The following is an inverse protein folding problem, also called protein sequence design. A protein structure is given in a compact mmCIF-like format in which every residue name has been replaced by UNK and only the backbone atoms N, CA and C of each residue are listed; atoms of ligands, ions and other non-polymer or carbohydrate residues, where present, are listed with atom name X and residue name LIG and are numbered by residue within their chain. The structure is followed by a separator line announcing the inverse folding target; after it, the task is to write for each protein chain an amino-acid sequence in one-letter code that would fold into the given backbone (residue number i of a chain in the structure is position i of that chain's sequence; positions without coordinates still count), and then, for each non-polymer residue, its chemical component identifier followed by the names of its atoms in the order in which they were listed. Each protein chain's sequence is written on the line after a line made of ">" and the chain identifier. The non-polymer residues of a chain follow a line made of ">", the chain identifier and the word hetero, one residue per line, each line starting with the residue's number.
data_IF_124892500214
#
_entry.id   IF_124892500214
#
_cell.length_a   1.000
_cell.length_b   1.000
_cell.length_c   1.000
_cell.angle_alpha   90.00
_cell.angle_beta   90.00
_cell.angle_gamma   90.00
#
_symmetry.space_group_name_H-M   'P 1'
#
loop_
_entity.id
_entity.type
_entity.pdbx_description
1 polymer ?
#
# COMPACT_ATOMS: atom_id res chain seq x y z
N UNK A 1 6.14 -1.48 8.28
CA UNK A 1 5.61 -0.48 9.72
C UNK A 1 3.99 -1.38 9.39
N UNK A 2 3.34 -0.94 10.96
CA UNK A 2 1.91 -1.75 11.82
C UNK A 2 1.17 -0.29 11.70
N UNK A 3 -0.54 -0.78 11.94
CA UNK A 3 -0.69 -0.02 12.50
C UNK A 3 -1.79 -0.30 13.58
N UNK A 4 -1.43 0.51 14.99
CA UNK A 4 -2.60 0.75 15.70
C UNK A 4 -3.60 1.03 15.37
N UNK A 5 -4.96 0.43 16.51
CA UNK A 5 -6.42 -0.01 16.45
C UNK A 5 -6.71 1.81 16.86
N UNK A 6 -7.57 2.70 16.49
CA UNK A 6 -7.54 4.48 16.72
C UNK A 6 -9.41 3.75 17.06
N UNK A 7 -9.53 4.40 18.18
CA UNK A 7 -10.92 4.68 19.26
C UNK A 7 -11.76 5.82 18.81
N UNK A 8 -11.30 6.58 18.25
CA UNK A 8 -11.73 7.88 18.00
C UNK A 8 -11.06 9.00 17.47
N UNK A 9 -12.24 9.43 16.72
CA UNK A 9 -11.48 10.72 16.43
C UNK A 9 -10.95 12.04 16.69
N UNK A 10 -11.11 11.91 18.20
CA UNK A 10 -10.44 12.91 18.95
C UNK A 10 -8.88 12.30 19.58
N UNK A 11 -9.10 10.86 19.49
CA UNK A 11 -8.08 10.61 19.78
C UNK A 11 -6.82 10.64 18.95
N UNK A 12 -7.79 10.05 17.49
CA UNK A 12 -6.34 10.53 15.96
C UNK A 12 -5.69 11.77 16.12
N UNK A 13 -6.70 13.25 16.51
CA UNK A 13 -6.01 14.31 16.47
C UNK A 13 -5.20 14.73 17.44
N UNK A 14 -5.01 13.76 18.86
CA UNK A 14 -4.63 13.85 20.09
C UNK A 14 -2.99 13.20 19.90
N UNK A 15 -3.18 12.16 19.12
CA UNK A 15 -2.10 11.34 18.65
C UNK A 15 -1.18 12.23 17.39
N UNK A 16 -1.48 12.86 16.84
CA UNK A 16 -1.20 13.38 15.54
C UNK A 16 -1.49 15.15 15.62
N UNK A 17 -1.19 15.97 16.10
CA UNK A 17 -1.25 16.88 16.71
C UNK A 17 -0.88 18.05 15.83
N UNK A 18 -0.06 17.28 14.67
CA UNK A 18 0.22 18.49 13.71
C UNK A 18 -0.52 18.09 12.12
N UNK A 19 -1.62 17.09 12.11
CA UNK A 19 -2.03 16.86 11.07
C UNK A 19 -1.71 15.24 10.83
N UNK A 20 -2.35 14.88 9.79
CA UNK A 20 -2.20 13.17 9.38
C UNK A 20 -2.56 13.37 7.79
N UNK A 21 -1.90 12.46 6.93
CA UNK A 21 -3.10 11.29 6.19
C UNK A 21 -3.94 11.01 6.18
N UNK A 22 -4.87 10.55 5.72
CA UNK A 22 -6.23 8.96 5.90
C UNK A 22 -5.54 8.57 4.31
N UNK A 23 -5.57 7.45 4.71
CA UNK A 23 -5.76 6.14 3.51
C UNK A 23 -6.96 5.36 3.30
N UNK A 24 -7.46 5.04 2.34
CA UNK A 24 -7.91 3.75 2.70
C UNK A 24 -7.76 2.64 3.06
N UNK A 25 -8.50 1.79 3.64
CA UNK A 25 -7.49 0.50 4.19
C UNK A 25 -7.67 -0.27 2.99
N UNK A 26 -7.45 -0.79 2.68
CA UNK A 26 -7.64 -2.03 1.45
C UNK A 26 -7.93 -3.33 2.19
N UNK A 27 -8.64 -4.09 1.71
CA UNK A 27 -8.76 -5.50 2.38
C UNK A 27 -8.50 -6.47 1.74
N UNK A 28 -6.94 -6.80 1.94
CA UNK A 28 -5.89 -7.40 0.76
C UNK A 28 -4.93 -8.36 1.32
N UNK A 29 -4.13 -8.17 0.88
CA UNK A 29 -3.03 -8.99 1.11
C UNK A 29 -1.74 -8.23 1.08
N UNK A 30 -1.21 -7.92 1.89
CA UNK A 30 0.34 -6.44 2.44
C UNK A 30 1.58 -7.45 1.49
N UNK A 31 1.80 -6.92 0.19
CA UNK A 31 3.05 -7.05 -0.46
C UNK A 31 3.79 -5.86 -0.85
N UNK A 32 5.27 -6.42 0.03
CA UNK A 32 6.07 -5.71 -0.31
C UNK A 32 6.87 -6.46 -1.40
N UNK A 33 7.10 -5.57 -2.43
CA UNK A 33 7.66 -5.93 -3.97
C UNK A 33 9.30 -5.02 -4.17
N UNK A 34 9.77 -6.05 -4.19
CA UNK A 34 11.76 -5.48 -4.92
C UNK A 34 11.78 -6.15 -5.80
N UNK A 35 12.38 -5.09 -6.74
CA UNK A 35 12.59 -4.88 -7.88
C UNK A 35 14.41 -4.70 -7.97
N UNK A 36 15.18 -5.69 -8.73
CA UNK A 36 16.69 -5.03 -8.76
C UNK A 36 17.27 -5.01 -10.09
N UNK A 37 18.34 -4.18 -10.66
CA UNK A 37 18.97 -3.57 -12.00
C UNK A 37 18.85 -4.86 -12.65
N UNK A 38 18.79 -6.24 -12.39
CA UNK A 38 18.80 -7.14 -13.59
C UNK A 38 17.62 -7.26 -13.65
N UNK A 39 16.45 -6.43 -13.34
CA UNK A 39 14.82 -7.01 -13.38
C UNK A 39 14.26 -7.94 -12.99
N UNK A 40 14.90 -8.65 -11.93
CA UNK A 40 14.25 -10.01 -11.01
C UNK A 40 13.23 -9.25 -10.12
N UNK A 41 12.18 -9.94 -9.74
CA UNK A 41 11.49 -9.41 -8.38
C UNK A 41 11.49 -10.15 -7.70
N UNK A 42 11.44 -10.26 -6.38
CA UNK A 42 11.04 -11.01 -5.03
C UNK A 42 9.55 -10.03 -4.72
N UNK A 43 8.90 -10.87 -3.99
CA UNK A 43 7.45 -10.65 -3.15
C UNK A 43 7.62 -10.83 -2.03
N UNK A 44 7.47 -10.53 -0.85
CA UNK A 44 7.57 -10.50 0.51
C UNK A 44 6.22 -10.30 1.20
N UNK A 45 5.24 -11.16 2.03
CA UNK A 45 3.94 -10.95 2.49
C UNK A 45 4.29 -10.23 3.85
N UNK A 46 3.52 -9.84 4.48
CA UNK A 46 3.36 -9.22 6.42
C UNK A 46 4.51 -10.00 6.57
N UNK A 47 4.27 -10.94 6.44
CA UNK A 47 5.60 -11.60 8.05
C UNK A 47 6.99 -12.17 7.00
N UNK A 48 6.95 -11.12 5.84
CA UNK A 48 8.20 -11.41 5.01
C UNK A 48 8.71 -13.23 4.40
N UNK A 49 7.26 -13.64 4.42
CA UNK A 49 7.42 -14.68 3.58
C UNK A 49 7.36 -14.83 2.27
N UNK A 50 8.07 -15.68 1.45
CA UNK A 50 7.73 -15.33 0.09
C UNK A 50 6.76 -15.40 -0.57
N UNK A 51 5.75 -15.03 -1.48
CA UNK A 51 4.79 -15.06 -1.68
C UNK A 51 4.45 -16.24 -3.09
N UNK A 52 3.54 -16.89 -2.92
CA UNK A 52 3.08 -17.58 -4.15
C UNK A 52 3.07 -17.00 -5.52
N UNK A 53 3.83 -17.70 -6.29
CA UNK A 53 3.79 -17.24 -7.57
C UNK A 53 2.40 -16.76 -8.39
N UNK A 54 1.44 -17.86 -8.16
CA UNK A 54 0.26 -17.64 -8.64
C UNK A 54 -0.60 -16.01 -8.52
N UNK A 55 0.29 -15.54 -7.17
CA UNK A 55 -0.66 -14.43 -7.02
C UNK A 55 -0.22 -12.93 -7.53
N UNK A 56 1.42 -13.18 -7.61
CA UNK A 56 1.66 -11.67 -8.32
C UNK A 56 2.25 -11.79 -9.79
N UNK A 57 2.54 -13.35 -10.31
CA UNK A 57 2.62 -13.63 -12.28
C UNK A 57 2.62 -12.62 -12.58
N UNK A 58 1.67 -11.83 -12.91
CA UNK A 58 1.37 -10.52 -13.85
C UNK A 58 1.56 -9.14 -13.29
N UNK A 59 2.11 -8.98 -11.48
CA UNK A 59 2.09 -7.95 -11.10
C UNK A 59 3.66 -7.47 -11.51
N UNK A 60 4.31 -8.17 -11.62
CA UNK A 60 5.88 -8.33 -12.19
C UNK A 60 6.05 -7.40 -13.75
N UNK A 61 5.24 -7.66 -14.57
CA UNK A 61 4.80 -6.99 -16.14
C UNK A 61 4.36 -5.67 -15.95
N UNK A 62 3.24 -5.10 -14.98
CA UNK A 62 2.68 -3.89 -14.82
C UNK A 62 3.69 -3.48 -14.12
N UNK A 63 4.54 -3.44 -13.11
CA UNK A 63 5.32 -3.02 -12.54
C UNK A 63 6.59 -2.32 -13.46
N UNK A 64 7.21 -3.34 -14.12
CA UNK A 64 8.11 -2.93 -15.15
C UNK A 64 7.47 -1.60 -16.09
N UNK A 65 5.80 -1.62 -16.24
CA UNK A 65 5.67 -0.64 -17.47
C UNK A 65 5.24 0.20 -16.70
N UNK A 66 4.37 0.53 -15.36
CA UNK A 66 4.42 1.50 -14.46
C UNK A 66 5.75 2.55 -14.14
N UNK A 67 6.79 2.04 -13.84
CA UNK A 67 7.61 2.54 -13.40
C UNK A 67 9.17 2.47 -14.57
N UNK A 68 8.72 2.78 -15.60
CA UNK A 68 9.82 2.78 -17.09
C UNK A 68 11.14 3.36 -16.38
N UNK A 69 11.39 4.06 -15.72
CA UNK A 69 12.47 4.52 -15.48
C UNK A 69 12.90 4.25 -13.94
N UNK A 70 12.23 3.12 -13.51
CA UNK A 70 12.75 2.12 -12.06
C UNK A 70 13.22 1.20 -12.03
N UNK A 71 15.21 1.03 -12.42
CA UNK A 71 16.11 0.16 -12.23
C UNK A 71 15.76 -0.75 -11.31
N UNK A 72 15.57 -0.10 -10.20
CA UNK A 72 15.62 -0.65 -9.05
C UNK A 72 14.95 -0.13 -7.72
N UNK A 73 14.08 -0.57 -6.78
CA UNK A 73 13.00 -0.63 -6.09
C UNK A 73 12.57 -1.53 -5.28
N UNK A 74 12.16 -0.75 -4.21
CA UNK A 74 11.21 -1.62 -3.02
C UNK A 74 9.70 -0.39 -2.80
N UNK A 75 8.70 -1.23 -2.86
CA UNK A 75 6.91 -0.82 -2.68
C UNK A 75 6.54 -1.28 -1.72
N UNK A 76 5.61 -0.80 -1.19
CA UNK A 76 4.80 -1.18 -0.22
C UNK A 76 3.63 -1.22 -0.39
N UNK A 77 3.26 -2.10 -0.56
CA UNK A 77 1.38 -1.73 -0.89
C UNK A 77 0.06 -3.21 -0.45
N UNK A 78 -0.69 -2.89 -1.05
CA UNK A 78 -2.11 -4.22 -0.67
C UNK A 78 -1.82 -4.70 -2.26
N UNK A 79 -2.30 -6.16 -2.04
CA UNK A 79 -2.78 -6.83 -3.22
C UNK A 79 -4.13 -7.04 -3.20
N UNK A 80 -5.02 -7.14 -4.03
CA UNK A 80 -6.85 -7.57 -4.07
C UNK A 80 -6.90 -8.52 -5.23
N UNK A 81 -8.20 -8.69 -5.39
CA UNK A 81 -8.83 -8.57 -6.26
C UNK A 81 -9.89 -7.28 -6.82
N UNK A 82 -9.99 -6.80 -8.07
CA UNK A 82 -10.53 -6.12 -8.36
C UNK A 82 -11.76 -6.72 -9.83
N UNK A 83 -13.19 -6.93 -9.62
CA UNK A 83 -14.23 -7.15 -10.54
C UNK A 83 -14.08 -6.17 -11.51
N UNK A 84 -13.84 -6.56 -12.96
CA UNK A 84 -13.97 -5.88 -14.15
C UNK A 84 -15.41 -5.39 -14.36
N UNK A 85 -16.27 -5.64 -14.19
CA UNK A 85 -17.91 -4.93 -14.57
C UNK A 85 -17.98 -4.14 -13.36
N UNK A 86 -18.00 -4.20 -12.10
CA UNK A 86 -18.80 -3.68 -11.38
C UNK A 86 -17.50 -2.65 -10.55
N UNK A 87 -16.41 -3.00 -11.12
CA UNK A 87 -14.78 -2.14 -10.62
C UNK A 87 -14.71 -1.85 -9.11
N UNK A 88 -15.63 -3.10 -8.02
CA UNK A 88 -15.57 -2.80 -7.18
C UNK A 88 -14.49 -3.87 -6.52
N UNK A 89 -13.67 -3.39 -5.49
CA UNK A 89 -12.90 -4.78 -4.62
C UNK A 89 -13.58 -5.98 -3.85
N UNK A 90 -13.20 -7.01 -4.46
CA UNK A 90 -13.80 -8.45 -3.69
C UNK A 90 -12.97 -8.70 -2.58
N UNK A 91 -13.95 -9.23 -1.82
CA UNK A 91 -13.82 -10.04 0.19
C UNK A 91 -12.43 -10.19 -0.01
N UNK A 92 -11.76 -10.38 1.22
CA UNK A 92 -9.84 -10.99 1.33
C UNK A 92 -10.35 -12.27 1.23
N UNK A 93 -9.30 -12.67 0.89
CA UNK A 93 -8.91 -14.69 1.06
C UNK A 93 -9.56 -14.73 -0.87
N UNK A 94 -9.96 -14.04 -1.29
CA UNK A 94 -10.18 -14.50 -2.94
C UNK A 94 -9.35 -14.33 -3.58
N UNK A 95 -8.36 -13.76 -3.21
CA UNK A 95 -6.72 -14.25 -3.93
C UNK A 95 -6.17 -15.46 -3.74
N UNK A 96 -6.98 -16.69 -3.01
CA UNK A 96 -6.53 -18.44 -3.27
C UNK A 96 -6.81 -18.99 -4.50
N UNK A 97 -5.88 -19.66 -4.93
CA UNK A 97 -5.83 -20.73 -6.42
C UNK A 97 -7.22 -20.81 -6.40
N UNK A 98 -8.06 -21.13 -5.49
CA UNK A 98 -9.72 -22.14 -5.95
C UNK A 98 -10.65 -20.64 -6.15
N UNK A 99 -10.31 -19.78 -5.27
CA UNK A 99 -11.40 -18.46 -5.92
C UNK A 99 -10.92 -18.01 -6.36
N UNK A 100 -9.56 -17.07 -7.17
CA UNK A 100 -8.94 -16.86 -7.98
C UNK A 100 -9.57 -17.09 -9.45
N UNK A 101 -10.07 -18.63 -9.88
CA UNK A 101 -10.71 -19.58 -10.89
C UNK A 101 -12.03 -18.86 -11.02
N UNK A 102 -12.57 -18.97 -9.76
CA UNK A 102 -14.29 -18.48 -9.72
C UNK A 102 -14.16 -17.32 -9.83
N UNK A 103 -13.22 -16.49 -9.87
CA UNK A 103 -14.02 -14.88 -10.07
C UNK A 103 -12.62 -14.67 -11.34
N UNK A 104 -12.89 -15.77 -12.48
CA UNK A 104 -12.42 -14.88 -14.10
C UNK A 104 -12.69 -13.54 -14.50
N UNK A 105 -13.39 -13.26 -14.19
CA UNK A 105 -13.37 -11.82 -14.49
C UNK A 105 -12.96 -10.66 -13.58
N UNK A 106 -12.29 -10.93 -12.45
CA UNK A 106 -11.35 -10.11 -12.06
C UNK A 106 -10.21 -9.74 -12.68
N UNK A 107 -9.56 -8.68 -11.66
CA UNK A 107 -7.71 -8.40 -12.30
C UNK A 107 -7.34 -8.30 -10.79
N UNK A 108 -6.06 -8.74 -10.65
CA UNK A 108 -4.77 -8.76 -9.34
C UNK A 108 -4.87 -7.07 -9.50
N UNK A 109 -4.41 -6.59 -8.25
CA UNK A 109 -4.34 -4.97 -8.64
C UNK A 109 -3.59 -4.85 -7.27
N UNK A 110 -2.61 -4.15 -7.75
CA UNK A 110 -1.53 -3.67 -6.30
C UNK A 110 -1.89 -2.13 -6.51
N UNK A 111 -1.86 -2.09 -5.38
CA UNK A 111 -2.27 -0.76 -4.62
C UNK A 111 -0.66 -0.48 -3.89
N UNK A 112 -0.22 0.18 -3.88
CA UNK A 112 1.21 0.69 -4.17
C UNK A 112 0.36 2.10 -2.85
N UNK A 113 1.31 2.33 -1.76
CA UNK A 113 1.00 3.26 -0.63
C UNK A 113 2.18 3.89 -0.31
N UNK A 114 3.10 2.81 -0.24
CA UNK A 114 5.29 3.41 0.04
C UNK A 114 6.25 2.77 -1.05
N UNK A 115 6.95 3.91 -1.20
CA UNK A 115 8.12 3.68 -1.64
C UNK A 115 9.20 3.42 -0.81
N UNK A 116 9.98 2.42 -0.43
CA UNK A 116 11.23 2.35 0.26
C UNK A 116 12.81 2.60 0.10
N UNK A 117 12.52 2.35 -1.42
CA UNK A 117 13.66 2.39 -2.01
C UNK A 117 13.61 2.88 -3.93
N UNK A 118 14.70 3.29 -4.50
CA UNK A 118 14.91 3.52 -5.89
C UNK A 118 15.66 4.62 -6.13
N UNK A 119 15.81 3.48 -7.28
CA UNK A 119 17.40 3.70 -8.36
C UNK A 119 18.82 3.73 -7.52
N UNK A 120 19.15 3.08 -6.41
CA UNK A 120 20.41 2.88 -5.99
C UNK A 120 19.74 3.29 -4.17
N UNK A 121 18.75 4.23 -4.16
CA UNK A 121 19.03 5.18 -3.03
C UNK A 121 17.59 4.62 -2.16
N UNK A 122 18.26 4.29 -1.03
CA UNK A 122 17.46 4.37 0.36
C UNK A 122 16.31 5.52 0.87
N UNK A 123 15.31 5.22 0.67
CA UNK A 123 14.35 6.21 1.46
C UNK A 123 13.78 6.06 3.01
N UNK A 124 14.71 5.44 3.79
CA UNK A 124 13.91 5.52 4.89
C UNK A 124 13.91 6.45 5.73
N UNK A 125 15.33 6.97 5.45
CA UNK A 125 15.20 8.50 5.85
C UNK A 125 14.23 9.60 5.79
N UNK A 126 13.61 9.62 5.00
CA UNK A 126 12.86 10.38 4.00
C UNK A 126 11.48 10.28 4.85
N UNK A 127 10.49 11.65 4.93
CA UNK A 127 9.54 12.01 5.56
C UNK A 127 8.50 11.32 4.13
N UNK A 128 7.26 10.71 4.81
CA UNK A 128 6.30 10.14 4.01
C UNK A 128 5.98 10.64 2.98
N UNK A 129 5.64 12.20 3.07
CA UNK A 129 5.57 13.40 1.84
C UNK A 129 6.38 12.85 0.92
N UNK A 130 8.05 12.89 1.19
CA UNK A 130 8.73 12.88 -0.28
C UNK A 130 8.95 11.69 -0.42
N UNK A 131 8.45 10.40 -0.33
CA UNK A 131 8.23 8.85 -0.37
C UNK A 131 7.15 8.68 -1.16
N UNK A 132 6.18 9.62 -0.86
CA UNK A 132 4.65 10.36 -2.23
C UNK A 132 5.22 10.53 -3.02
N UNK A 133 6.10 11.73 -2.93
CA UNK A 133 6.68 12.57 -4.03
C UNK A 133 7.14 11.95 -5.45
N UNK A 134 8.28 10.69 -4.95
CA UNK A 134 9.12 9.81 -5.69
C UNK A 134 7.66 8.75 -6.67
N UNK A 135 6.94 8.43 -5.79
CA UNK A 135 5.60 7.59 -6.44
C UNK A 135 4.55 8.61 -7.42
N UNK A 136 4.25 9.43 -6.89
CA UNK A 136 3.90 10.27 -7.58
C UNK A 136 4.48 10.87 -8.88
N UNK A 137 6.19 11.38 -9.27
CA UNK A 137 6.60 12.02 -10.51
C UNK A 137 6.98 10.59 -10.98
N UNK A 138 7.29 9.52 -10.64
CA UNK A 138 7.91 7.84 -11.00
C UNK A 138 7.24 7.23 -11.61
N UNK A 139 5.93 6.62 -10.93
CA UNK A 139 4.94 5.73 -11.38
C UNK A 139 4.14 6.26 -12.23
N UNK A 140 3.69 5.56 -13.31
CA UNK A 140 2.57 6.09 -14.57
C UNK A 140 1.51 4.99 -13.97
N UNK A 141 0.25 5.12 -13.04
CA UNK A 141 -0.25 4.22 -13.11
C UNK A 141 -0.82 3.65 -13.68
N UNK A 142 -1.64 2.19 -14.08
CA UNK A 142 -1.97 1.11 -14.81
C UNK A 142 -3.58 0.98 -14.27
N UNK A 143 -4.66 1.39 -15.35
CA UNK A 143 -6.00 1.11 -14.52
C UNK A 143 -6.26 -0.10 -14.25
N UNK A 144 -6.51 -0.92 -13.41
CA UNK A 144 -7.50 -2.24 -12.94
C UNK A 144 -6.34 -3.31 -12.54
N UNK A 145 -4.89 -2.77 -12.23
CA UNK A 145 -4.11 -3.33 -12.23
C UNK A 145 -2.82 -2.78 -11.08
N UNK A 146 -1.88 -1.36 -11.76
CA UNK A 146 -1.18 -0.83 -10.56
C UNK A 146 -1.51 0.07 -10.18
N UNK A 147 -1.85 0.93 -9.31
CA UNK A 147 -2.49 1.94 -8.61
C UNK A 147 -1.87 1.97 -7.24
N UNK A 148 -2.07 4.06 -7.01
CA UNK A 148 -1.39 4.91 -6.25
C UNK A 148 -2.75 4.69 -4.87
N UNK A 149 -2.32 4.21 -3.79
CA UNK A 149 -3.49 4.38 -2.94
C UNK A 149 -3.80 5.69 -2.88
N UNK A 150 -5.27 6.36 -2.32
CA UNK A 150 -5.41 7.53 -2.57
C UNK A 150 -5.16 8.18 -0.90
N UNK A 151 -4.63 9.21 -1.02
CA UNK A 151 -3.72 9.86 -0.06
C UNK A 151 -4.66 11.20 0.26
N UNK A 152 -5.36 11.57 1.34
CA UNK A 152 -6.27 12.48 1.94
C UNK A 152 -5.22 12.98 2.71
N UNK A 153 -4.79 14.54 2.83
CA UNK A 153 -4.75 15.24 3.83
C UNK A 153 -5.84 15.66 4.43
N UNK A 154 -5.44 15.87 6.08
CA UNK A 154 -6.75 15.53 6.75
C UNK A 154 -5.98 16.69 8.13
N UNK A 155 -7.01 18.27 8.29
CA UNK A 155 -6.43 19.15 8.92
C UNK A 155 -7.51 19.45 9.91
N UNK A 156 -8.51 19.01 9.79
CA UNK A 156 -10.14 19.61 10.34
C UNK A 156 -10.83 17.69 11.25
N UNK A 157 -10.95 17.30 12.19
CA UNK A 157 -12.40 16.95 13.01
C UNK A 157 -13.63 15.75 11.64
N UNK A 158 -14.12 17.25 11.65
CA UNK A 158 -15.09 17.23 10.23
C UNK A 158 -14.68 16.31 8.76
N UNK A 159 -13.34 17.05 7.89
CA UNK A 159 -12.82 15.64 7.19
C UNK A 159 -12.90 14.71 7.33
N UNK A 160 -12.08 14.18 8.75
CA UNK A 160 -11.78 12.61 9.07
C UNK A 160 -13.74 12.05 9.31
N UNK A 161 -14.23 12.97 9.83
CA UNK A 161 -15.49 12.68 10.20
C UNK A 161 -16.20 11.94 8.80
N UNK A 162 -16.47 13.40 7.77
CA UNK A 162 -17.04 12.92 6.55
C UNK A 162 -16.61 11.22 5.30
N UNK A 163 -14.90 11.36 5.79
CA UNK A 163 -13.80 10.45 5.06
C UNK A 163 -14.27 9.02 5.83
N UNK A 164 -14.54 9.23 6.89
CA UNK A 164 -15.44 7.48 8.05
C UNK A 164 -16.53 7.32 7.25
N UNK A 165 -17.72 8.40 7.39
CA UNK A 165 -18.97 8.15 6.92
C UNK A 165 -18.72 7.42 5.24
N UNK A 166 -17.89 7.85 4.34
CA UNK A 166 -17.84 7.82 3.08
C UNK A 166 -17.48 6.15 3.04
N UNK A 167 -16.22 5.62 3.78
CA UNK A 167 -15.64 4.48 4.03
C UNK A 167 -16.53 3.98 4.24
N UNK A 168 -17.64 3.45 5.40
CA UNK A 168 -18.38 2.84 5.93
C UNK A 168 -19.96 2.61 4.94
N UNK A 169 -20.11 3.78 4.57
CA UNK A 169 -21.38 4.16 3.21
C UNK A 169 -20.78 3.19 2.02
N UNK A 170 -19.17 3.17 1.54
CA UNK A 170 -18.98 2.54 0.36
C UNK A 170 -18.73 0.46 0.84
N UNK A 171 -18.76 0.30 2.19
CA UNK A 171 -18.60 -0.72 2.86
C UNK A 171 -16.87 -1.20 2.38
N UNK A 172 -16.16 -0.41 2.48
CA UNK A 172 -15.00 -0.25 2.69
C UNK A 172 -14.56 -0.74 4.18
N UNK A 173 -13.02 -1.30 4.56
CA UNK A 173 -12.73 -1.96 5.83
C UNK A 173 -12.68 -0.87 6.71
N UNK A 174 -12.02 0.27 6.16
CA UNK A 174 -11.87 1.66 7.36
C UNK A 174 -10.53 2.18 6.37
N UNK A 175 -9.86 2.99 7.09
CA UNK A 175 -9.22 3.88 6.71
C UNK A 175 -7.44 3.63 7.95
N UNK A 176 -6.35 3.99 7.04
CA UNK A 176 -4.79 4.29 7.73
C UNK A 176 -4.58 5.25 8.30
N UNK A 177 -4.56 5.82 9.09
CA UNK A 177 -4.18 7.13 9.50
C UNK A 177 -2.68 7.25 9.45
N UNK A 178 -1.49 7.81 8.93
CA UNK A 178 -0.45 8.17 8.83
C UNK A 178 0.06 9.82 9.02
N UNK A 179 0.70 10.17 9.72
CA UNK A 179 1.23 11.30 10.83
C UNK A 179 2.30 11.75 9.36
N UNK A 180 2.18 13.37 9.36
CA UNK A 180 3.19 13.68 8.70
C UNK A 180 4.19 13.99 8.93
N UNK A 181 4.99 13.61 9.97
CA UNK A 181 6.58 13.72 11.29
C UNK A 181 6.91 12.61 11.15
N UNK A 182 5.67 11.18 10.56
CA UNK A 182 6.47 9.44 10.74
C UNK A 182 7.28 9.35 9.57
N UNK A 183 8.68 9.48 9.64
CA UNK A 183 9.68 9.29 8.96
C UNK A 183 9.67 7.57 9.18
N UNK A 184 10.32 7.31 7.98
CA UNK A 184 10.26 5.39 8.06
C UNK A 184 11.88 5.33 8.97
N UNK A 185 11.59 5.25 10.23
CA UNK A 185 13.28 4.91 11.01
C UNK A 185 12.84 3.22 10.96
N UNK A 186 13.89 2.71 9.85
CA UNK A 186 14.01 1.65 10.28
C UNK A 186 15.38 1.80 11.19
N UNK A 187 15.30 1.30 12.49
CA UNK A 187 16.00 1.12 13.69
C UNK A 187 16.16 -0.35 13.38
N UNK A 188 18.03 -0.48 12.42
CA UNK A 188 18.29 -2.06 13.25
C UNK A 188 18.70 -2.54 14.15
N UNK A 189 18.21 -1.75 15.30
CA UNK A 189 18.87 -1.82 16.60
C UNK A 189 17.64 -3.04 17.65
N UNK A 190 16.26 -2.53 16.70
CA UNK A 190 15.28 -3.31 17.19
C UNK A 190 15.16 -4.54 17.10
N UNK A 191 16.22 -5.70 16.63
CA UNK A 191 17.03 -6.66 16.52
C UNK A 191 18.02 -7.39 17.11
N UNK A 192 18.44 -7.16 18.38
CA UNK A 192 19.13 -7.28 18.78
C UNK A 192 19.01 -7.86 20.68
N UNK A 193 17.23 -7.85 21.15
CA UNK A 193 16.90 -8.83 22.13
C UNK A 193 15.73 -9.84 22.19
N UNK A 194 15.45 -10.29 20.75
CA UNK A 194 14.90 -11.38 20.70
C UNK A 194 15.50 -12.30 20.12
N UNK A 195 16.68 -13.30 20.35
CA UNK A 195 16.50 -14.50 20.62
C UNK A 195 17.01 -14.85 22.30
#
# INVERSE_FOLDING_TARGET
>A
MLAEPCKSVDFAFKRCPNGFYAEIKYDGERLQLHKNQANKFKFFSRSLKPVTEHKIEQISQFVSKAFPKGESLILDGEILLIDRKTKKPLPFGTLGVHKKKEFSEANEVFFIFDCLYYNGQSLLHKTLKERREILTEHMAPIENRILLSELKTINKKSELKHLINFTIAEGLEGLVLKDFLQSTVFDSDTWKNSF
#
